data_IF_963963402173
#
_entry.id   IF_963963402173
#
_cell.length_a   1.000
_cell.length_b   1.000
_cell.length_c   1.000
_cell.angle_alpha   90.00
_cell.angle_beta   90.00
_cell.angle_gamma   90.00
#
_symmetry.space_group_name_H-M   'P 1'
#
loop_
_entity.id
_entity.type
_entity.pdbx_description
1 polymer ?
#
# COMPACT_ATOMS: atom_id res chain seq x y z
N UNK A 1 9.48 3.74 18.75
CA UNK A 1 7.99 4.45 18.62
C UNK A 1 8.61 6.41 18.45
N UNK A 2 9.52 6.65 18.31
CA UNK A 2 9.62 8.55 17.71
C UNK A 2 9.66 8.44 16.47
N UNK A 3 10.07 7.05 15.64
CA UNK A 3 9.76 7.43 14.22
C UNK A 3 8.35 7.34 13.94
N UNK A 4 7.70 6.50 14.38
CA UNK A 4 6.52 6.53 13.89
C UNK A 4 5.84 8.07 13.67
N UNK A 5 5.96 8.35 15.43
CA UNK A 5 5.42 9.79 15.66
C UNK A 5 5.63 10.99 15.17
N UNK A 6 7.30 10.98 14.52
CA UNK A 6 7.31 11.76 13.33
C UNK A 6 7.12 11.34 12.27
N UNK A 7 6.96 10.79 11.21
CA UNK A 7 5.86 9.95 10.45
C UNK A 7 4.87 10.58 10.50
N UNK A 8 3.62 10.49 11.39
CA UNK A 8 2.03 10.53 11.64
C UNK A 8 2.09 12.06 11.68
N UNK A 9 3.46 13.11 12.13
CA UNK A 9 3.49 14.48 12.08
C UNK A 9 3.68 15.25 11.10
N UNK A 10 4.44 14.27 10.19
CA UNK A 10 4.87 14.76 8.86
C UNK A 10 3.46 14.73 7.79
N UNK A 11 3.06 13.37 8.42
CA UNK A 11 2.18 13.54 7.27
C UNK A 11 0.59 14.52 7.71
N UNK A 12 0.70 14.62 8.83
CA UNK A 12 -0.77 15.72 9.56
C UNK A 12 -0.27 16.93 8.57
N UNK A 13 0.88 17.06 8.58
CA UNK A 13 1.41 18.96 8.28
C UNK A 13 1.03 18.97 6.48
N UNK A 14 1.10 17.65 5.74
CA UNK A 14 0.98 17.70 4.24
C UNK A 14 -0.54 17.88 3.52
N UNK A 15 -0.82 17.11 5.13
CA UNK A 15 -2.88 17.33 4.84
C UNK A 15 -3.21 18.76 4.93
N UNK A 16 -2.31 19.79 5.65
CA UNK A 16 -3.17 20.73 6.19
C UNK A 16 -2.82 21.80 5.65
N UNK A 17 -1.33 21.64 4.63
CA UNK A 17 -1.05 22.67 3.41
C UNK A 17 -2.12 22.83 2.34
N UNK A 18 -2.64 21.24 1.78
CA UNK A 18 -3.27 20.87 0.84
C UNK A 18 -4.63 21.99 0.94
N UNK A 19 -5.50 21.99 2.58
CA UNK A 19 -6.67 22.64 2.88
C UNK A 19 -6.63 23.98 2.51
N UNK A 20 -5.55 24.77 3.47
CA UNK A 20 -5.27 25.74 2.72
C UNK A 20 -5.26 26.52 1.17
N UNK A 21 -4.87 25.71 0.64
CA UNK A 21 -5.08 26.30 -0.76
C UNK A 21 -6.24 26.39 -1.47
N UNK A 22 -7.36 25.58 -0.91
CA UNK A 22 -8.90 25.27 -1.60
C UNK A 22 -9.54 26.76 -1.29
N UNK A 23 -8.82 27.69 -0.36
CA UNK A 23 -9.46 28.59 -0.24
C UNK A 23 -9.62 30.25 -0.75
N UNK A 24 -8.19 30.07 -1.76
CA UNK A 24 -8.26 31.06 -2.14
C UNK A 24 -8.53 31.05 -3.71
N UNK A 25 -9.43 31.70 -4.07
CA UNK A 25 -9.77 32.45 -5.56
C UNK A 25 -10.61 31.85 -6.72
N UNK A 26 -11.41 32.62 -7.49
CA UNK A 26 -12.68 32.35 -7.67
C UNK A 26 -13.66 31.59 -8.92
N UNK A 27 -14.44 31.05 -9.19
CA UNK A 27 -15.12 30.51 -10.04
C UNK A 27 -15.06 29.91 -10.79
N UNK A 28 -14.30 30.41 -11.95
CA UNK A 28 -13.75 29.89 -13.29
C UNK A 28 -12.84 29.14 -13.60
N UNK A 29 -11.86 29.49 -12.75
CA UNK A 29 -10.58 28.56 -12.45
C UNK A 29 -11.04 26.87 -11.92
N UNK A 30 -11.81 26.69 -11.02
CA UNK A 30 -12.53 26.12 -9.78
C UNK A 30 -12.14 24.90 -10.58
N UNK A 31 -13.66 24.98 -11.84
CA UNK A 31 -13.77 23.18 -12.96
C UNK A 31 -12.37 22.61 -12.98
N UNK A 32 -11.45 23.32 -14.06
CA UNK A 32 -10.47 23.12 -14.20
C UNK A 32 -9.24 22.44 -13.18
N UNK A 33 -9.53 23.61 -12.19
CA UNK A 33 -8.37 22.70 -11.25
C UNK A 33 -8.65 21.66 -10.20
N UNK A 34 -10.23 21.90 -10.02
CA UNK A 34 -11.01 20.41 -9.64
C UNK A 34 -10.62 19.13 -10.42
N UNK A 35 -10.63 18.81 -11.59
CA UNK A 35 -10.55 18.20 -12.06
C UNK A 35 -9.21 17.90 -12.20
N UNK A 36 -8.01 18.16 -12.48
CA UNK A 36 -6.55 18.35 -12.49
C UNK A 36 -6.68 18.03 -11.31
N UNK A 37 -6.79 18.48 -10.16
CA UNK A 37 -6.89 17.63 -8.75
C UNK A 37 -7.38 16.84 -8.67
N UNK A 38 -8.54 16.31 -9.08
CA UNK A 38 -9.07 14.44 -9.33
C UNK A 38 -8.43 13.82 -10.19
N UNK A 39 -7.74 14.23 -10.94
CA UNK A 39 -6.66 13.87 -11.91
C UNK A 39 -5.64 13.06 -11.43
N UNK A 40 -4.92 13.95 -11.00
CA UNK A 40 -3.71 13.97 -9.52
C UNK A 40 -4.04 12.99 -8.39
N UNK A 41 -5.38 12.94 -7.54
CA UNK A 41 -5.67 12.32 -6.42
C UNK A 41 -5.87 10.35 -7.41
N UNK A 42 -6.45 10.53 -8.40
CA UNK A 42 -6.69 9.21 -9.21
C UNK A 42 -5.84 8.57 -9.31
N UNK A 43 -4.07 9.83 -9.50
CA UNK A 43 -2.71 9.05 -10.10
C UNK A 43 -1.92 8.81 -8.99
N UNK A 44 -2.79 9.27 -7.88
CA UNK A 44 -1.84 8.82 -6.94
C UNK A 44 -2.48 7.78 -6.31
N UNK A 45 -3.94 7.86 -6.41
CA UNK A 45 -4.63 6.20 -5.71
C UNK A 45 -3.87 4.88 -6.52
N UNK A 46 -3.58 5.31 -7.78
CA UNK A 46 -3.37 4.26 -8.94
C UNK A 46 -2.05 3.79 -8.42
N UNK A 47 -1.27 4.86 -8.40
CA UNK A 47 0.51 4.22 -8.28
C UNK A 47 0.45 3.78 -6.85
N UNK A 48 -0.15 4.05 -5.83
CA UNK A 48 -0.61 3.51 -4.36
C UNK A 48 -0.82 2.06 -4.31
N UNK A 49 -2.33 2.00 -5.44
CA UNK A 49 -2.80 0.55 -5.79
C UNK A 49 -1.80 -0.17 -6.34
N UNK A 50 -0.67 0.30 -7.20
CA UNK A 50 0.18 -0.56 -7.89
C UNK A 50 1.63 -0.61 -7.68
N UNK A 51 2.00 0.32 -6.39
CA UNK A 51 2.69 -0.01 -5.18
C UNK A 51 2.33 -1.28 -4.36
N UNK A 52 1.18 -1.23 -4.07
CA UNK A 52 0.83 -2.69 -3.13
C UNK A 52 0.45 -3.82 -3.29
N UNK A 53 0.36 -3.36 -4.72
CA UNK A 53 0.22 -5.20 -5.78
C UNK A 53 1.57 -5.77 -5.37
N UNK A 54 2.30 -4.64 -6.04
CA UNK A 54 3.69 -5.35 -5.83
C UNK A 54 4.63 -5.44 -4.53
N UNK A 55 4.65 -4.57 -3.69
CA UNK A 55 4.85 -5.06 -2.17
C UNK A 55 4.34 -6.60 -2.28
N UNK A 56 3.21 -6.45 -2.29
CA UNK A 56 2.11 -7.90 -1.80
C UNK A 56 2.75 -9.35 -2.77
N UNK A 57 3.26 -8.94 -4.15
CA UNK A 57 3.71 -10.31 -4.32
C UNK A 57 5.09 -10.38 -3.96
N UNK A 58 5.95 -9.56 -3.79
CA UNK A 58 6.92 -9.99 -3.05
C UNK A 58 6.95 -10.27 -2.01
N UNK A 59 6.12 -10.26 -0.38
CA UNK A 59 5.48 -10.72 0.55
C UNK A 59 4.85 -12.03 0.08
N UNK A 60 4.09 -12.26 -0.01
CA UNK A 60 3.61 -13.60 -0.66
C UNK A 60 4.74 -14.59 -0.98
N UNK A 61 5.66 -14.28 -1.47
CA UNK A 61 7.03 -15.12 -2.17
C UNK A 61 7.31 -15.45 -1.31
N UNK A 62 8.11 -14.38 -0.42
CA UNK A 62 8.96 -14.53 0.36
C UNK A 62 7.96 -15.22 1.63
N UNK A 63 6.66 -15.50 1.78
CA UNK A 63 5.90 -15.82 2.78
C UNK A 63 6.18 -17.85 2.43
N UNK A 64 5.59 -18.13 0.98
CA UNK A 64 6.25 -19.45 0.38
C UNK A 64 7.54 -19.93 0.75
N UNK A 65 8.62 -18.91 0.66
CA UNK A 65 9.67 -19.50 0.77
C UNK A 65 10.17 -19.86 2.18
N UNK A 66 9.95 -18.70 2.72
CA UNK A 66 9.91 -19.05 4.23
C UNK A 66 9.52 -20.43 4.93
N UNK A 67 8.12 -20.50 4.59
CA UNK A 67 7.54 -21.56 4.46
C UNK A 67 7.73 -23.12 4.01
N UNK A 68 8.34 -23.51 3.07
CA UNK A 68 9.31 -24.08 2.62
C UNK A 68 10.24 -24.34 3.31
N UNK A 69 11.11 -22.99 4.00
CA UNK A 69 12.39 -23.39 4.87
C UNK A 69 12.05 -24.49 6.11
N UNK A 70 11.10 -23.66 6.64
CA UNK A 70 10.31 -23.69 8.01
C UNK A 70 9.86 -25.35 8.08
N UNK A 71 9.37 -25.93 6.59
CA UNK A 71 8.46 -27.28 6.50
C UNK A 71 9.96 -27.81 6.40
N UNK A 72 10.88 -27.91 6.06
CA UNK A 72 12.26 -28.52 5.31
C UNK A 72 12.89 -29.10 6.84
N UNK A 73 12.80 -27.89 8.16
CA UNK A 73 13.60 -28.28 9.34
C UNK A 73 12.74 -29.22 10.50
N UNK A 74 11.50 -29.77 10.07
CA UNK A 74 10.93 -30.71 10.80
C UNK A 74 10.06 -30.02 12.30
N UNK A 75 10.86 -29.51 12.90
CA UNK A 75 10.78 -29.06 13.83
C UNK A 75 9.23 -28.09 14.21
N UNK A 76 9.48 -26.97 12.77
CA UNK A 76 8.52 -26.40 12.36
C UNK A 76 7.69 -26.68 11.17
N UNK A 77 7.58 -27.89 11.03
CA UNK A 77 6.45 -28.40 9.88
C UNK A 77 5.28 -27.67 9.68
N UNK A 78 4.54 -28.39 10.67
CA UNK A 78 3.18 -27.42 10.95
C UNK A 78 2.99 -26.10 10.68
N UNK A 79 4.05 -25.12 11.03
CA UNK A 79 3.73 -23.84 11.09
C UNK A 79 4.14 -23.43 9.48
N UNK A 80 5.48 -24.07 8.93
CA UNK A 80 5.76 -24.09 7.35
C UNK A 80 4.68 -24.55 6.37
N UNK A 81 3.93 -25.53 6.51
CA UNK A 81 2.95 -25.53 5.71
C UNK A 81 1.92 -24.56 5.95
N UNK A 82 1.54 -24.30 6.86
CA UNK A 82 0.62 -23.17 7.30
C UNK A 82 0.90 -21.32 5.96
N UNK A 83 2.38 -21.08 6.15
CA UNK A 83 2.98 -20.31 6.01
C UNK A 83 2.84 -20.59 4.78
N UNK A 84 3.30 -21.36 3.88
CA UNK A 84 3.01 -21.72 2.32
C UNK A 84 1.56 -21.75 2.03
N UNK A 85 0.70 -22.08 2.95
CA UNK A 85 -0.65 -21.83 2.37
C UNK A 85 -1.44 -20.48 2.51
N UNK A 86 -0.64 -19.46 3.40
CA UNK A 86 -1.23 -18.34 3.61
C UNK A 86 -0.20 -17.42 2.37
N UNK A 87 0.87 -17.72 1.99
CA UNK A 87 1.39 -17.48 0.77
C UNK A 87 0.49 -17.67 -0.22
N UNK A 88 0.66 -19.10 -0.63
CA UNK A 88 -0.07 -19.05 -1.47
C UNK A 88 -1.73 -18.58 -1.79
N UNK A 89 -2.38 -18.34 -0.61
CA UNK A 89 -3.63 -17.71 -0.79
C UNK A 89 -3.19 -16.32 -1.25
N UNK A 90 -2.65 -15.49 -0.64
CA UNK A 90 -1.96 -14.41 -0.87
C UNK A 90 -1.70 -13.47 -2.33
N UNK A 91 -0.97 -14.53 -3.03
CA UNK A 91 -0.58 -14.56 -4.05
C UNK A 91 -1.73 -14.54 -5.19
N UNK A 92 -2.54 -15.59 -4.81
CA UNK A 92 -3.88 -15.27 -6.28
C UNK A 92 -4.66 -14.34 -5.28
N UNK A 93 -5.18 -13.73 -4.21
CA UNK A 93 -5.52 -13.03 -4.19
C UNK A 93 -4.92 -11.16 -5.08
N UNK A 94 -3.47 -11.40 -5.26
CA UNK A 94 -2.47 -10.24 -6.19
C UNK A 94 -3.12 -10.53 -7.06
N UNK A 95 -2.86 -11.69 -7.54
CA UNK A 95 -3.12 -12.31 -8.84
C UNK A 95 -4.49 -11.89 -9.45
N UNK A 96 -5.52 -11.95 -8.52
CA UNK A 96 -7.31 -11.50 -9.26
C UNK A 96 -7.23 -9.95 -9.26
N UNK A 97 -6.41 -9.07 -8.60
CA UNK A 97 -6.83 -7.75 -8.15
C UNK A 97 -5.84 -6.86 -8.53
N UNK A 98 -4.42 -7.67 -9.56
CA UNK A 98 -3.93 -6.83 -10.31
C UNK A 98 -4.67 -6.80 -11.49
#
# INVERSE_FOLDING_TARGET
>A
MRGVLAAALSALLILSTIGAVACASPGISRSRVFEGFKAELIEILSFLKETALEIGRILSGTLIALGVVLWASDVFSYKGRKLITSGVILYFILELLG
#
